data_IF_045923858142
#
_entry.id   IF_045923858142
#
_cell.length_a   1.000
_cell.length_b   1.000
_cell.length_c   1.000
_cell.angle_alpha   90.00
_cell.angle_beta   90.00
_cell.angle_gamma   90.00
#
_symmetry.space_group_name_H-M   'P 1'
#
loop_
_entity.id
_entity.type
_entity.pdbx_description
1 polymer ?
#
# COMPACT_ATOMS: atom_id res chain seq x y z
N UNK A 1 -17.84 4.99 12.77
CA UNK A 1 -16.48 5.79 12.38
C UNK A 1 -15.28 4.45 12.53
N UNK A 2 -15.43 3.87 13.69
CA UNK A 2 -14.14 2.67 13.82
C UNK A 2 -13.93 1.74 12.65
N UNK A 3 -15.55 1.08 12.46
CA UNK A 3 -15.12 0.40 10.77
C UNK A 3 -14.29 1.00 9.74
N UNK A 4 -14.16 2.03 9.52
CA UNK A 4 -13.46 2.47 8.33
C UNK A 4 -12.12 2.49 8.75
N UNK A 5 -11.65 2.89 9.81
CA UNK A 5 -9.92 3.02 10.42
C UNK A 5 -9.52 1.65 10.02
N UNK A 6 -11.07 0.44 11.12
CA UNK A 6 -9.93 -0.63 10.92
C UNK A 6 -10.07 -1.21 9.14
N UNK A 7 -10.96 -1.18 8.29
CA UNK A 7 -10.87 -1.25 7.11
C UNK A 7 -9.51 -0.82 6.26
N UNK A 8 -9.23 0.77 6.81
CA UNK A 8 -7.72 1.31 6.48
C UNK A 8 -6.79 0.64 6.55
N UNK A 9 -6.55 0.20 8.32
CA UNK A 9 -5.49 -0.94 8.85
C UNK A 9 -5.18 -2.30 7.92
N UNK A 10 -6.64 -2.72 7.50
CA UNK A 10 -6.58 -3.95 7.21
C UNK A 10 -5.65 -3.70 5.53
N UNK A 11 -6.52 -3.19 4.93
CA UNK A 11 -5.53 -2.56 3.68
C UNK A 11 -4.25 -2.83 3.38
N UNK A 12 -3.93 -1.77 4.30
CA UNK A 12 -2.49 -1.02 4.67
C UNK A 12 -1.39 -2.20 4.93
N UNK A 13 -2.10 -3.08 6.04
CA UNK A 13 -1.36 -4.73 6.35
C UNK A 13 -1.03 -5.30 5.28
N UNK A 14 -1.96 -5.63 4.21
CA UNK A 14 -1.91 -6.78 3.31
C UNK A 14 -1.21 -6.32 2.03
N UNK A 15 -1.05 -5.07 1.64
CA UNK A 15 -0.09 -4.22 0.88
C UNK A 15 1.37 -4.29 1.54
N UNK A 16 1.75 -4.15 2.39
CA UNK A 16 2.78 -4.22 3.50
C UNK A 16 3.15 -6.33 3.15
N UNK A 17 2.30 -7.04 3.46
CA UNK A 17 2.77 -8.47 3.49
C UNK A 17 3.00 -8.73 2.47
N UNK A 18 1.87 -8.54 1.13
CA UNK A 18 2.62 -9.30 0.16
C UNK A 18 4.00 -8.20 -0.14
N UNK A 19 4.46 -6.92 -0.15
CA UNK A 19 5.38 -6.42 -0.61
C UNK A 19 6.27 -7.37 0.30
N UNK A 20 6.44 -7.63 1.63
CA UNK A 20 7.46 -8.09 1.88
C UNK A 20 7.50 -9.75 1.21
N UNK A 21 6.63 -10.37 1.19
CA UNK A 21 6.45 -11.11 0.60
C UNK A 21 7.57 -11.86 -0.67
N UNK A 22 7.29 -10.66 -1.58
CA UNK A 22 7.91 -10.46 -2.69
C UNK A 22 9.49 -9.57 -2.45
N UNK A 23 9.95 -9.99 -1.36
CA UNK A 23 11.00 -9.61 -1.42
C UNK A 23 11.49 -7.96 -1.28
N UNK A 24 10.78 -7.37 -1.53
CA UNK A 24 10.95 -6.02 -2.26
C UNK A 24 10.80 -4.60 -1.03
N UNK A 25 11.61 -3.74 -1.18
CA UNK A 25 11.57 -2.54 -0.63
C UNK A 25 10.65 -1.42 -0.90
N UNK A 26 10.29 -0.91 0.49
CA UNK A 26 9.43 0.61 0.44
C UNK A 26 9.96 1.21 -0.69
N UNK A 27 10.78 1.69 -0.84
CA UNK A 27 11.32 2.37 -1.68
C UNK A 27 11.27 1.54 -3.33
N UNK A 28 11.49 0.69 -3.50
CA UNK A 28 10.86 0.06 -4.67
C UNK A 28 9.64 0.16 -5.62
N UNK A 29 8.69 -0.02 -4.62
CA UNK A 29 7.45 -0.01 -4.45
C UNK A 29 6.66 0.92 -4.83
N UNK A 30 7.15 1.88 -4.31
CA UNK A 30 7.18 3.27 -4.29
C UNK A 30 7.53 4.16 -5.78
N UNK A 31 9.00 3.65 -6.16
CA UNK A 31 9.09 4.41 -7.03
C UNK A 31 8.46 3.59 -8.33
N UNK A 32 7.88 2.07 -8.56
CA UNK A 32 6.79 1.74 -9.66
C UNK A 32 5.98 2.06 -10.00
N UNK A 33 5.26 2.65 -8.33
CA UNK A 33 3.78 3.52 -8.56
C UNK A 33 3.79 4.46 -8.66
N UNK A 34 4.83 5.30 -8.66
CA UNK A 34 5.22 7.02 -9.01
C UNK A 34 4.42 7.73 -7.80
N UNK A 35 5.12 6.95 -6.37
CA UNK A 35 4.73 8.31 -5.16
C UNK A 35 6.36 7.84 -3.98
N UNK A 36 5.98 8.86 -3.69
CA UNK A 36 7.74 9.19 -2.65
C UNK A 36 7.07 7.72 -1.60
N UNK A 37 8.33 6.87 -1.03
CA UNK A 37 8.31 6.17 -0.28
C UNK A 37 7.39 6.21 1.41
N UNK A 38 7.76 7.50 1.42
CA UNK A 38 6.59 8.45 3.14
C UNK A 38 5.36 7.99 2.86
N UNK A 39 5.05 8.36 1.80
CA UNK A 39 3.17 8.09 1.53
C UNK A 39 3.16 6.38 1.74
N UNK A 40 4.03 5.75 0.92
CA UNK A 40 3.79 4.17 0.85
C UNK A 40 3.80 4.07 2.54
N UNK A 41 4.90 4.66 3.25
CA UNK A 41 4.87 3.96 4.67
C UNK A 41 3.56 4.43 5.33
N UNK A 42 3.37 5.38 5.15
CA UNK A 42 1.58 6.10 5.61
C UNK A 42 0.54 5.13 5.50
N UNK A 43 0.56 4.74 3.65
CA UNK A 43 -0.37 3.64 3.44
C UNK A 43 -0.32 2.76 4.08
N UNK A 44 1.07 1.65 4.29
CA UNK A 44 1.26 0.81 4.51
C UNK A 44 0.66 0.38 6.67
N UNK A 45 0.77 1.74 7.09
CA UNK A 45 0.77 1.61 8.72
C UNK A 45 -0.96 2.16 8.97
N UNK A 46 -2.00 2.29 7.92
CA UNK A 46 -2.93 2.64 7.78
C UNK A 46 -3.26 4.06 8.04
N UNK A 47 -2.28 4.82 8.35
CA UNK A 47 -2.54 6.61 8.34
C UNK A 47 -2.54 7.17 7.44
N UNK A 48 -2.90 6.93 5.85
CA UNK A 48 -3.48 7.35 4.57
C UNK A 48 -4.65 6.26 3.81
N UNK A 49 -4.96 6.64 3.19
CA UNK A 49 -6.16 5.88 2.54
C UNK A 49 -5.27 5.88 1.06
N UNK A 50 -4.88 5.51 0.30
CA UNK A 50 -4.14 5.39 -1.27
C UNK A 50 -5.78 6.16 -2.11
N UNK A 51 -5.62 6.87 -2.99
CA UNK A 51 -6.13 7.31 -3.81
C UNK A 51 -6.70 6.20 -5.33
N UNK A 52 -7.62 6.32 -6.01
CA UNK A 52 -7.99 4.87 -6.69
C UNK A 52 -6.53 4.69 -7.32
N UNK A 53 -6.19 5.69 -8.16
CA UNK A 53 -5.06 5.16 -9.49
C UNK A 53 -3.50 4.96 -8.46
N UNK A 54 -3.34 5.08 -7.06
CA UNK A 54 -2.56 4.81 -6.63
C UNK A 54 -3.41 3.28 -5.79
N UNK A 55 -4.19 2.51 -5.76
CA UNK A 55 -4.47 1.76 -5.43
C UNK A 55 -4.71 0.47 -6.70
N UNK A 56 -5.15 1.07 -7.40
CA UNK A 56 -4.69 0.13 -8.92
C UNK A 56 -3.36 0.23 -8.97
N UNK A 57 -2.34 1.04 -9.47
CA UNK A 57 -1.19 0.85 -9.58
C UNK A 57 -0.50 -0.22 -8.44
N UNK A 58 -0.32 -0.28 -6.99
CA UNK A 58 -0.29 -1.12 -6.17
C UNK A 58 -1.07 -2.63 -6.92
N UNK A 59 -1.55 -2.32 -6.57
CA UNK A 59 -2.57 -3.88 -7.69
C UNK A 59 -1.45 -4.58 -8.50
N UNK A 60 -1.67 -3.68 -9.39
CA UNK A 60 -0.88 -4.11 -10.78
C UNK A 60 0.46 -4.72 -10.43
N UNK A 61 1.33 -3.82 -9.57
CA UNK A 61 2.66 -3.74 -9.43
C UNK A 61 2.54 -5.10 -7.66
N UNK A 62 1.88 -5.55 -7.37
CA UNK A 62 1.42 -6.42 -6.10
C UNK A 62 1.14 -7.78 -7.21
N UNK A 63 0.51 -7.36 -8.60
CA UNK A 63 -0.55 -9.04 -9.09
C UNK A 63 -1.03 -9.30 -8.17
N UNK A 64 -2.23 -8.35 -7.91
CA UNK A 64 -3.37 -9.22 -6.82
C UNK A 64 -4.84 -8.61 -7.29
N UNK A 65 -6.09 -8.94 -7.18
CA UNK A 65 -7.07 -7.97 -7.61
C UNK A 65 -7.86 -7.70 -5.90
#
# INVERSE_FOLDING_TARGET
MEGYAMKISHLGNNIQTIRKFRGMKQQELADKIGINMQSLSKIERGLNYPAYETLEKIMEVLDVT
#
